data_IF_202196854792
#
_entry.id   IF_202196854792
#
_cell.length_a   1.000
_cell.length_b   1.000
_cell.length_c   1.000
_cell.angle_alpha   90.00
_cell.angle_beta   90.00
_cell.angle_gamma   90.00
#
_symmetry.space_group_name_H-M   'P 1'
#
loop_
_entity.id
_entity.type
_entity.pdbx_description
1 polymer ?
#
# COMPACT_ATOMS: atom_id res chain seq x y z
N UNK A 1 -24.45 -5.37 -11.55
CA UNK A 1 -23.56 -6.52 -10.82
C UNK A 1 -24.04 -6.95 -9.23
N UNK A 2 -23.83 -8.32 -9.04
CA UNK A 2 -24.05 -8.87 -7.50
C UNK A 2 -22.95 -9.51 -7.03
N UNK A 3 -22.31 -9.43 -6.14
CA UNK A 3 -21.62 -10.22 -5.84
C UNK A 3 -20.26 -10.11 -6.71
N UNK A 4 -19.60 -8.97 -7.27
CA UNK A 4 -17.98 -9.10 -7.77
C UNK A 4 -17.32 -7.61 -7.08
N UNK A 5 -16.09 -8.06 -6.93
CA UNK A 5 -15.00 -6.93 -6.59
C UNK A 5 -14.06 -6.93 -7.25
N UNK A 6 -13.64 -5.69 -7.19
CA UNK A 6 -12.18 -5.68 -8.29
C UNK A 6 -11.04 -6.09 -7.03
N UNK A 7 -10.30 -6.53 -7.56
CA UNK A 7 -9.06 -6.70 -6.89
C UNK A 7 -7.91 -6.18 -7.57
N UNK A 8 -7.17 -4.71 -6.75
CA UNK A 8 -5.77 -4.48 -7.27
C UNK A 8 -4.79 -4.53 -6.46
N UNK A 9 -3.26 -4.35 -6.97
CA UNK A 9 -2.06 -4.71 -6.38
C UNK A 9 -1.61 -3.51 -6.52
N UNK A 10 -1.07 -3.12 -5.19
CA UNK A 10 -0.14 -1.95 -5.32
C UNK A 10 1.56 -1.89 -4.67
N UNK A 11 2.48 -1.99 -5.67
CA UNK A 11 3.40 -1.99 -5.00
C UNK A 11 4.49 -0.38 -5.46
N UNK A 12 4.88 0.12 -4.34
CA UNK A 12 6.03 1.24 -5.29
C UNK A 12 7.72 0.38 -5.34
N UNK A 13 7.72 -1.06 -6.65
CA UNK A 13 8.81 -1.62 -6.30
C UNK A 13 8.18 -2.32 -7.92
N UNK A 14 9.08 -2.95 -8.42
CA UNK A 14 9.31 -3.37 -9.77
C UNK A 14 8.91 -2.70 -11.07
N UNK A 15 8.88 -1.20 -10.72
CA UNK A 15 8.93 -0.29 -11.85
C UNK A 15 10.14 0.37 -11.74
N UNK A 16 10.74 1.24 -13.23
CA UNK A 16 12.12 1.77 -13.00
C UNK A 16 11.80 3.20 -12.52
N UNK A 17 10.70 3.49 -12.48
CA UNK A 17 10.15 5.26 -12.36
C UNK A 17 10.44 5.27 -10.45
N UNK A 18 10.40 4.20 -9.65
CA UNK A 18 10.57 3.69 -8.06
C UNK A 18 11.96 3.98 -8.19
N UNK A 19 12.91 3.63 -9.22
CA UNK A 19 14.31 3.17 -8.50
C UNK A 19 14.96 4.43 -7.75
N UNK A 20 14.56 5.63 -8.34
CA UNK A 20 15.28 6.88 -7.97
C UNK A 20 14.11 7.91 -7.22
N UNK A 21 13.36 7.48 -7.25
CA UNK A 21 12.25 8.19 -6.09
C UNK A 21 12.84 8.08 -4.76
N UNK A 22 12.68 9.48 -3.94
CA UNK A 22 13.54 9.94 -2.69
C UNK A 22 11.78 9.67 -2.04
N UNK A 23 12.01 9.22 -0.41
CA UNK A 23 11.11 8.79 0.38
C UNK A 23 9.65 10.11 -0.19
N UNK A 24 10.29 11.14 0.02
CA UNK A 24 8.49 12.24 -0.31
C UNK A 24 8.11 12.00 -1.31
N UNK A 25 8.78 11.43 -2.67
CA UNK A 25 8.44 11.43 -3.80
C UNK A 25 7.33 9.80 -3.76
N UNK A 26 7.71 8.79 -2.90
CA UNK A 26 7.35 7.45 -3.05
C UNK A 26 6.29 8.03 -2.19
N UNK A 27 6.22 8.56 -1.39
CA UNK A 27 4.36 9.13 -0.42
C UNK A 27 3.55 10.01 -1.09
N UNK A 28 4.04 10.61 -2.13
CA UNK A 28 3.59 11.77 -2.53
C UNK A 28 3.10 10.51 -3.81
N UNK A 29 3.18 9.54 -4.15
CA UNK A 29 2.89 9.32 -5.59
C UNK A 29 1.54 8.24 -4.57
N UNK A 30 1.87 7.95 -3.62
CA UNK A 30 0.51 6.58 -3.04
C UNK A 30 -0.54 8.02 -3.11
N UNK A 31 -0.11 9.49 -2.40
CA UNK A 31 -1.28 9.99 -1.83
C UNK A 31 -2.38 10.82 -2.97
N UNK A 32 -1.45 10.57 -4.54
CA UNK A 32 -1.55 11.38 -5.72
C UNK A 32 -2.18 10.19 -6.29
N UNK A 33 -1.28 9.50 -7.10
CA UNK A 33 -1.48 8.54 -8.35
C UNK A 33 -2.03 7.64 -7.89
N UNK A 34 -2.03 6.70 -6.56
CA UNK A 34 -2.59 5.44 -6.37
C UNK A 34 -4.12 6.17 -5.76
N UNK A 35 -4.14 7.05 -5.04
CA UNK A 35 -5.09 7.32 -4.43
C UNK A 35 -6.15 7.88 -5.62
N UNK A 36 -5.59 8.43 -7.21
CA UNK A 36 -6.64 8.76 -8.01
C UNK A 36 -7.01 7.40 -8.87
N UNK A 37 -5.97 6.41 -9.05
CA UNK A 37 -6.35 5.36 -9.78
C UNK A 37 -7.61 4.54 -8.98
N UNK A 38 -6.98 4.33 -8.07
CA UNK A 38 -8.18 3.56 -6.73
C UNK A 38 -9.52 4.21 -7.18
N UNK A 39 -9.86 5.54 -7.25
CA UNK A 39 -11.02 6.59 -6.73
C UNK A 39 -11.98 6.37 -7.93
N UNK A 40 -11.14 6.17 -8.97
CA UNK A 40 -11.86 6.06 -10.52
C UNK A 40 -12.29 4.77 -11.20
N UNK A 41 -11.74 3.62 -10.29
CA UNK A 41 -12.67 2.03 -10.07
C UNK A 41 -13.56 2.26 -8.96
N UNK A 42 -13.81 3.44 -7.90
CA UNK A 42 -14.46 3.10 -6.81
C UNK A 42 -15.35 3.90 -7.61
N UNK A 43 -16.40 2.98 -7.79
CA UNK A 43 -17.58 4.04 -8.46
C UNK A 43 -19.52 3.59 -7.32
N UNK A 44 -20.05 4.34 -7.47
CA UNK A 44 -21.03 4.54 -6.39
C UNK A 44 -22.09 2.92 -6.95
N UNK A 45 -22.48 2.95 -7.83
CA UNK A 45 -23.04 2.04 -8.19
C UNK A 45 -22.27 0.67 -8.99
N UNK A 46 -20.89 0.86 -9.02
CA UNK A 46 -19.85 -0.25 -9.09
C UNK A 46 -19.69 -2.03 -8.72
N UNK A 47 -19.02 -2.61 -8.86
CA UNK A 47 -18.11 -3.84 -7.94
C UNK A 47 -17.70 -2.81 -6.75
N UNK A 48 -17.43 -3.78 -5.97
CA UNK A 48 -16.42 -3.11 -4.75
C UNK A 48 -15.54 -3.19 -4.96
N UNK A 49 -14.56 -2.27 -4.16
CA UNK A 49 -12.85 -2.30 -4.60
C UNK A 49 -12.44 -2.72 -3.73
N UNK A 50 -11.19 -3.87 -3.60
CA UNK A 50 -10.30 -4.30 -2.39
C UNK A 50 -9.19 -3.94 -3.09
N UNK A 51 -7.79 -3.43 -2.20
CA UNK A 51 -6.78 -3.74 -2.66
C UNK A 51 -6.31 -4.81 -1.51
N UNK A 52 -6.10 -5.58 -2.61
CA UNK A 52 -6.04 -7.06 -2.18
C UNK A 52 -3.96 -7.73 -1.69
N UNK A 53 -3.10 -6.57 -2.55
CA UNK A 53 -1.81 -7.09 -2.45
C UNK A 53 -1.19 -5.39 -2.18
N UNK A 54 -0.83 -5.13 -0.79
CA UNK A 54 0.67 -3.68 -1.12
C UNK A 54 0.96 -4.62 0.74
N UNK A 55 2.90 -3.42 0.42
CA UNK A 55 3.99 -4.15 1.66
C UNK A 55 4.23 -2.37 1.58
N UNK A 56 4.60 -2.64 2.68
CA UNK A 56 5.49 -1.21 3.40
C UNK A 56 6.96 -1.38 2.63
N UNK A 57 7.67 -2.14 1.67
CA UNK A 57 8.80 -2.37 0.89
C UNK A 57 8.64 -1.75 0.05
N UNK A 58 9.99 -1.16 -0.55
CA UNK A 58 10.01 -0.12 -1.41
C UNK A 58 11.74 0.15 -2.18
N UNK A 59 11.69 0.72 -2.90
CA UNK A 59 12.93 0.70 -3.65
C UNK A 59 14.14 1.44 -2.88
N UNK A 60 13.74 2.35 -1.82
CA UNK A 60 14.49 3.45 -1.13
C UNK A 60 15.45 2.39 0.26
N UNK A 61 16.56 2.51 -0.32
CA UNK A 61 17.75 2.15 0.90
C UNK A 61 17.88 2.83 1.85
N UNK A 62 18.25 2.20 2.66
CA UNK A 62 18.40 3.03 4.29
C UNK A 62 17.72 3.81 4.95
N UNK A 63 16.49 3.38 5.04
CA UNK A 63 15.11 4.41 5.44
C UNK A 63 15.21 3.97 6.92
N UNK A 64 14.82 4.96 7.68
CA UNK A 64 14.54 4.72 8.77
C UNK A 64 13.15 4.04 9.33
N UNK A 65 13.29 3.89 10.35
CA UNK A 65 11.74 3.10 10.65
C UNK A 65 10.69 3.99 10.81
N UNK A 66 11.19 5.34 11.21
CA UNK A 66 10.08 6.67 10.69
C UNK A 66 9.56 6.65 9.35
N UNK A 67 10.48 6.92 8.29
CA UNK A 67 10.21 6.82 6.90
C UNK A 67 9.37 5.78 6.69
N UNK A 68 9.46 4.48 7.27
CA UNK A 68 9.05 3.67 6.53
C UNK A 68 7.40 3.56 7.69
N UNK A 69 7.16 4.12 8.40
CA UNK A 69 6.03 4.69 9.62
C UNK A 69 5.42 5.49 8.47
N UNK A 70 6.16 6.67 7.85
CA UNK A 70 5.48 7.33 7.15
C UNK A 70 4.45 6.93 5.90
N UNK A 71 5.31 6.01 5.18
CA UNK A 71 5.22 5.19 4.12
C UNK A 71 3.56 4.20 4.31
N UNK A 72 4.19 3.59 5.09
CA UNK A 72 2.86 2.52 5.36
C UNK A 72 1.23 3.29 5.62
N UNK A 73 1.77 4.58 6.74
CA UNK A 73 0.54 5.43 7.11
C UNK A 73 -0.52 6.17 5.91
N UNK A 74 0.69 6.40 5.03
CA UNK A 74 -0.22 7.14 3.50
C UNK A 74 -0.66 6.02 2.83
N UNK A 75 0.20 4.44 3.04
CA UNK A 75 -0.47 3.49 2.29
C UNK A 75 -1.95 3.25 2.84
N UNK A 76 -1.62 3.10 4.32
CA UNK A 76 -3.51 2.70 4.81
C UNK A 76 -4.31 4.11 5.02
N UNK A 77 -3.84 5.60 4.87
CA UNK A 77 -4.97 6.28 4.75
C UNK A 77 -5.46 5.94 3.24
N UNK A 78 -4.54 5.44 2.23
CA UNK A 78 -5.36 5.51 0.75
C UNK A 78 -6.21 4.03 0.76
N UNK A 79 -5.20 3.08 1.34
CA UNK A 79 -6.19 1.62 0.68
C UNK A 79 -7.22 1.82 1.58
N UNK A 80 -7.30 2.03 2.81
CA UNK A 80 -8.34 2.59 3.73
C UNK A 80 -10.26 2.90 2.93
N UNK A 81 -9.64 3.88 1.57
CA UNK A 81 -10.82 4.22 0.91
C UNK A 81 -11.11 2.90 0.15
N UNK A 82 -10.97 1.87 -0.20
CA UNK A 82 -11.67 1.04 -0.77
C UNK A 82 -12.63 0.66 0.00
N UNK A 83 -13.56 -0.30 -1.12
CA UNK A 83 -15.08 -0.17 -0.58
C UNK A 83 -15.00 -1.50 0.04
N UNK A 84 -13.83 -2.35 -0.24
CA UNK A 84 -14.16 -3.77 0.74
C UNK A 84 -12.97 -4.12 1.16
N UNK A 85 -11.81 -3.04 1.20
CA UNK A 85 -10.92 -3.08 2.63
C UNK A 85 -10.08 -3.02 1.86
N UNK A 86 -8.96 -3.88 2.41
CA UNK A 86 -7.17 -3.96 2.05
C UNK A 86 -6.88 -5.59 2.56
N UNK A 87 -5.67 -6.24 2.01
CA UNK A 87 -4.96 -7.41 2.72
C UNK A 87 -3.22 -6.79 2.12
N UNK A 88 -2.44 -6.74 3.21
CA UNK A 88 -1.48 -6.25 3.38
C UNK A 88 -0.37 -8.32 3.01
N UNK A 89 0.34 -8.13 1.71
CA UNK A 89 1.19 -9.08 1.54
C UNK A 89 2.75 -9.49 1.55
N UNK A 90 2.67 -10.09 3.22
CA UNK A 90 1.90 -11.44 3.20
C UNK A 90 1.98 -11.27 4.64
N UNK A 91 0.77 -11.84 5.48
CA UNK A 91 0.61 -12.19 7.07
C UNK A 91 2.44 -12.61 8.09
N UNK A 92 3.31 -13.53 7.06
CA UNK A 92 5.08 -13.85 7.94
C UNK A 92 5.39 -14.02 6.06
N UNK A 93 6.76 -13.18 6.46
CA UNK A 93 7.84 -13.62 5.34
C UNK A 93 9.04 -13.49 6.20
N UNK A 94 10.38 -14.35 5.45
CA UNK A 94 11.62 -14.06 6.06
C UNK A 94 12.31 -12.64 5.86
N UNK A 95 11.59 -11.47 4.86
CA UNK A 95 11.94 -10.47 4.67
C UNK A 95 11.27 -9.83 5.36
N UNK A 96 11.86 -8.56 6.33
CA UNK A 96 10.76 -8.11 7.48
C UNK A 96 9.81 -7.31 7.08
N UNK A 97 9.97 -6.74 5.92
CA UNK A 97 8.35 -5.29 5.47
C UNK A 97 7.99 -6.14 4.45
N UNK A 98 8.02 -7.22 4.36
CA UNK A 98 6.83 -8.47 3.57
C UNK A 98 6.01 -9.07 4.34
N UNK A 99 6.37 -8.68 6.14
CA UNK A 99 5.68 -9.68 6.82
C UNK A 99 4.57 -8.57 7.44
N UNK A 100 3.47 -8.90 7.65
CA UNK A 100 2.92 -7.71 8.62
C UNK A 100 2.69 -7.94 9.96
N UNK A 101 2.92 -9.47 10.57
CA UNK A 101 3.36 -9.57 11.50
C UNK A 101 4.80 -9.03 12.48
N UNK A 102 5.65 -9.05 11.12
CA UNK A 102 7.07 -8.08 11.99
C UNK A 102 6.58 -6.86 12.06
N UNK A 103 6.19 -6.35 11.15
CA UNK A 103 5.64 -5.16 11.22
C UNK A 103 5.11 -4.44 11.96
N UNK A 104 3.90 -5.33 12.89
CA UNK A 104 3.37 -4.95 13.52
C UNK A 104 3.47 -5.06 14.84
N UNK A 105 4.89 -5.94 15.25
CA UNK A 105 5.07 -6.51 16.46
C UNK A 105 6.47 -5.61 16.71
N UNK A 106 6.78 -4.60 15.85
CA UNK A 106 8.17 -3.92 15.68
C UNK A 106 7.88 -2.44 15.53
N UNK A 107 6.65 -1.95 15.26
CA UNK A 107 5.51 -0.49 15.45
C UNK A 107 6.20 -0.18 14.41
N UNK A 108 6.63 -0.61 13.41
CA UNK A 108 6.17 -0.09 11.73
C UNK A 108 5.01 0.27 11.29
N UNK A 109 3.90 -0.70 11.52
CA UNK A 109 2.39 -0.27 11.50
C UNK A 109 1.95 -0.46 12.87
N UNK A 110 0.84 0.79 12.81
CA UNK A 110 -0.05 0.61 13.91
C UNK A 110 -1.76 0.92 13.20
N UNK A 111 -2.37 -0.18 13.56
CA UNK A 111 -3.97 -0.58 12.98
C UNK A 111 -4.98 0.13 14.22
#
# INVERSE_FOLDING_TARGET
MKDVVIDVHYYNLFWDIFNDMTIDQNIDFIKTNRSNELQDITTSNGPLTFVGEWVAEWQVRGATKEEYQRFSEAQLQVWGKASFGWAYWSLRNINNHWSMDWMIKNGYINL
#
